data_IF_721719379015
#
_entry.id   IF_721719379015
#
_cell.length_a   1.000
_cell.length_b   1.000
_cell.length_c   1.000
_cell.angle_alpha   90.00
_cell.angle_beta   90.00
_cell.angle_gamma   90.00
#
_symmetry.space_group_name_H-M   'P 1'
#
loop_
_entity.id
_entity.type
_entity.pdbx_description
1 polymer ?
#
# COMPACT_ATOMS: atom_id res chain seq x y z
N UNK A 1 46.31 -58.28 -35.19
CA UNK A 1 46.31 -57.69 -34.02
C UNK A 1 45.90 -56.46 -34.35
N UNK A 2 44.67 -55.81 -33.88
CA UNK A 2 44.58 -55.18 -32.56
C UNK A 2 44.94 -53.45 -32.46
N UNK A 3 43.94 -52.55 -32.72
CA UNK A 3 43.39 -51.76 -32.07
C UNK A 3 44.28 -50.81 -31.73
N UNK A 4 44.24 -49.36 -32.35
CA UNK A 4 44.35 -48.35 -31.73
C UNK A 4 43.27 -47.50 -32.68
N UNK A 5 42.10 -47.74 -32.60
CA UNK A 5 40.97 -46.44 -33.02
C UNK A 5 40.54 -45.89 -32.35
N UNK A 6 41.65 -45.12 -31.46
CA UNK A 6 41.09 -44.42 -29.74
C UNK A 6 41.09 -43.23 -29.78
N UNK A 7 42.22 -42.46 -31.24
CA UNK A 7 42.56 -41.00 -30.88
C UNK A 7 41.63 -40.09 -31.70
N UNK A 8 40.31 -40.40 -32.04
CA UNK A 8 39.68 -39.68 -32.87
C UNK A 8 38.12 -39.29 -32.17
N UNK A 9 38.10 -39.56 -30.91
CA UNK A 9 36.68 -39.26 -29.84
C UNK A 9 36.73 -38.58 -28.63
N UNK A 10 37.45 -37.53 -28.91
CA UNK A 10 37.85 -36.16 -27.62
C UNK A 10 37.76 -35.04 -28.30
N UNK A 11 36.70 -34.64 -29.02
CA UNK A 11 36.49 -33.79 -29.53
C UNK A 11 34.81 -33.60 -30.07
N UNK A 12 34.02 -33.85 -28.50
CA UNK A 12 32.63 -33.68 -28.50
C UNK A 12 32.52 -32.21 -27.51
N UNK A 13 32.03 -31.06 -28.40
CA UNK A 13 31.75 -29.80 -27.40
C UNK A 13 30.15 -30.16 -26.86
N UNK A 14 30.64 -30.07 -25.12
CA UNK A 14 29.71 -29.89 -24.63
C UNK A 14 28.04 -29.03 -24.89
N UNK A 15 27.25 -29.18 -24.75
CA UNK A 15 26.02 -28.20 -25.45
C UNK A 15 26.02 -27.65 -23.66
N UNK A 16 26.33 -25.99 -23.81
CA UNK A 16 25.54 -25.88 -22.21
C UNK A 16 24.57 -25.74 -22.23
N UNK A 17 23.95 -26.14 -21.00
CA UNK A 17 22.51 -26.15 -20.89
C UNK A 17 22.19 -24.69 -21.18
N UNK A 18 21.46 -24.60 -22.24
CA UNK A 18 20.76 -23.19 -22.93
C UNK A 18 19.75 -23.50 -21.30
N UNK A 19 20.19 -22.29 -20.38
CA UNK A 19 19.24 -21.70 -19.74
C UNK A 19 18.26 -21.31 -20.03
N UNK A 20 16.64 -22.35 -20.31
CA UNK A 20 15.45 -21.78 -20.81
C UNK A 20 15.40 -21.28 -19.27
N UNK A 21 15.05 -20.38 -19.40
CA UNK A 21 14.41 -19.11 -18.35
C UNK A 21 12.83 -19.79 -18.22
N UNK A 22 12.94 -20.47 -16.99
CA UNK A 22 11.35 -21.00 -16.71
C UNK A 22 10.32 -19.95 -17.34
N UNK A 23 9.26 -20.31 -17.92
CA UNK A 23 8.46 -18.74 -18.44
C UNK A 23 7.70 -18.71 -17.29
N UNK A 24 7.61 -19.10 -16.08
CA UNK A 24 7.04 -18.70 -15.26
C UNK A 24 7.31 -17.77 -14.14
N UNK A 25 8.50 -18.29 -14.30
CA UNK A 25 9.26 -17.28 -12.91
C UNK A 25 9.40 -15.50 -13.24
N UNK A 26 8.92 -15.37 -12.57
CA UNK A 26 8.66 -13.21 -12.88
C UNK A 26 10.33 -12.80 -13.06
N UNK A 27 10.43 -11.61 -13.91
CA UNK A 27 11.55 -10.90 -14.13
C UNK A 27 11.66 -10.68 -12.80
N UNK A 28 13.26 -10.49 -12.94
CA UNK A 28 14.01 -9.96 -11.76
C UNK A 28 13.65 -8.52 -10.97
N UNK A 29 13.40 -8.53 -10.24
CA UNK A 29 12.50 -7.11 -9.85
C UNK A 29 13.62 -5.95 -9.36
N UNK A 30 14.37 -5.31 -10.36
CA UNK A 30 15.46 -4.69 -10.18
C UNK A 30 15.22 -3.52 -9.44
N UNK A 31 13.96 -2.89 -9.41
CA UNK A 31 13.24 -2.13 -9.18
C UNK A 31 13.12 -2.05 -7.28
N UNK A 32 13.06 -3.54 -6.83
CA UNK A 32 12.78 -4.17 -5.41
C UNK A 32 11.53 -3.85 -5.11
N UNK A 33 10.44 -3.69 -6.40
CA UNK A 33 8.98 -3.03 -6.15
C UNK A 33 7.88 -4.04 -5.60
N UNK A 34 8.15 -5.47 -5.64
CA UNK A 34 7.85 -6.61 -4.84
C UNK A 34 7.81 -6.49 -3.32
N UNK A 35 9.39 -6.46 -2.92
CA UNK A 35 9.55 -5.58 -1.47
C UNK A 35 8.52 -4.75 -1.35
N UNK A 36 8.44 -3.58 -2.07
CA UNK A 36 8.05 -2.23 -1.33
C UNK A 36 6.46 -2.43 -1.24
N UNK A 37 5.46 -3.62 -1.99
CA UNK A 37 4.53 -3.65 -1.63
C UNK A 37 3.73 -4.55 -0.58
N UNK A 38 5.41 -5.26 0.24
CA UNK A 38 4.97 -5.95 1.49
C UNK A 38 4.75 -4.40 2.38
N UNK A 39 5.53 -3.52 2.13
CA UNK A 39 5.32 -2.53 3.62
C UNK A 39 4.14 -1.97 3.45
N UNK A 40 3.74 -1.63 5.22
CA UNK A 40 3.15 -0.53 5.16
C UNK A 40 2.98 0.60 5.69
N UNK A 41 2.12 1.42 5.51
CA UNK A 41 2.40 2.84 5.87
C UNK A 41 1.67 3.35 7.20
N UNK A 42 2.34 2.91 8.39
CA UNK A 42 1.26 3.49 9.90
C UNK A 42 0.88 5.33 10.03
N UNK A 43 1.17 6.00 9.32
CA UNK A 43 0.88 7.00 9.45
C UNK A 43 2.13 8.32 9.49
N UNK A 44 2.03 9.52 9.62
CA UNK A 44 3.08 10.57 10.21
C UNK A 44 2.76 11.24 11.18
N UNK A 45 3.46 11.43 11.97
CA UNK A 45 3.51 12.76 13.37
C UNK A 45 4.72 13.30 13.16
N UNK A 46 3.98 14.57 13.38
CA UNK A 46 4.91 16.10 13.44
C UNK A 46 4.00 17.17 13.43
N UNK A 47 5.06 17.91 12.80
CA UNK A 47 4.17 19.54 12.51
C UNK A 47 5.04 19.57 10.83
N UNK A 48 4.27 20.66 10.38
CA UNK A 48 4.43 20.79 8.98
C UNK A 48 5.87 20.58 8.39
N UNK A 49 6.53 21.50 9.40
CA UNK A 49 7.73 21.47 9.40
C UNK A 49 8.54 20.46 9.32
N UNK A 50 8.41 19.52 9.98
CA UNK A 50 8.96 17.92 10.71
C UNK A 50 8.11 17.43 10.69
N UNK A 51 7.70 16.66 9.76
CA UNK A 51 6.67 15.12 9.59
C UNK A 51 8.24 14.12 9.68
N UNK A 52 7.94 13.11 10.35
CA UNK A 52 8.10 11.65 10.76
C UNK A 52 7.40 10.65 10.31
N UNK A 53 7.70 9.63 9.38
CA UNK A 53 6.48 9.15 8.45
C UNK A 53 6.82 7.20 9.48
N UNK A 54 5.93 6.61 9.41
CA UNK A 54 5.77 5.61 10.24
C UNK A 54 5.91 4.14 9.61
N UNK A 55 6.37 3.78 8.82
CA UNK A 55 6.39 2.40 7.96
C UNK A 55 7.07 0.92 8.45
N UNK A 56 6.52 0.14 8.34
CA UNK A 56 6.62 -1.31 8.67
C UNK A 56 7.57 -2.01 6.96
N UNK A 57 8.41 -2.48 7.75
CA UNK A 57 9.05 -3.64 6.73
C UNK A 57 8.26 -4.89 6.60
N UNK A 58 9.10 -5.33 5.06
CA UNK A 58 8.74 -6.71 4.91
C UNK A 58 8.86 -7.82 6.36
N UNK A 59 9.45 -7.51 6.64
CA UNK A 59 10.12 -8.10 8.52
C UNK A 59 8.71 -7.97 9.33
N UNK A 60 7.85 -6.63 9.36
CA UNK A 60 7.17 -6.61 10.54
C UNK A 60 7.39 -5.66 11.40
N UNK A 61 9.27 -5.01 11.03
CA UNK A 61 9.59 -4.32 12.08
C UNK A 61 9.27 -2.50 11.57
N UNK A 62 8.51 -2.00 12.69
CA UNK A 62 8.68 -0.50 12.67
C UNK A 62 9.74 0.07 11.92
N UNK A 63 9.49 1.70 11.70
CA UNK A 63 10.50 2.28 11.25
C UNK A 63 9.99 3.79 11.53
N UNK A 64 10.94 4.53 11.81
CA UNK A 64 11.12 5.85 12.05
C UNK A 64 11.49 6.67 10.64
N UNK A 65 10.75 7.38 9.78
CA UNK A 65 11.51 7.50 8.25
C UNK A 65 11.41 9.03 8.03
N UNK A 66 11.83 9.90 6.99
CA UNK A 66 12.03 11.52 6.66
C UNK A 66 12.02 11.67 5.56
N UNK A 67 11.80 12.81 5.16
CA UNK A 67 11.80 13.29 3.88
C UNK A 67 13.52 13.22 3.56
N UNK A 68 13.39 12.77 2.03
CA UNK A 68 15.33 12.56 1.47
C UNK A 68 15.79 11.23 2.42
N UNK A 69 15.21 10.62 3.12
CA UNK A 69 16.35 9.34 3.87
C UNK A 69 15.72 8.05 2.57
N UNK A 70 17.40 7.93 2.57
CA UNK A 70 17.38 6.81 1.93
C UNK A 70 17.04 4.72 2.37
N UNK A 71 15.90 3.96 2.16
CA UNK A 71 16.16 2.73 2.31
C UNK A 71 16.50 1.69 1.47
N UNK A 72 16.90 0.53 2.57
CA UNK A 72 17.62 -0.37 2.23
C UNK A 72 18.20 -0.64 0.73
N UNK A 73 16.70 -0.36 -0.13
CA UNK A 73 16.80 -1.03 -1.40
C UNK A 73 16.91 -0.12 -2.46
N UNK A 74 17.64 1.18 -1.89
CA UNK A 74 17.94 2.28 -2.76
C UNK A 74 16.85 3.77 -3.11
N UNK A 75 15.56 3.12 -2.48
CA UNK A 75 14.23 3.58 -2.24
C UNK A 75 14.35 4.96 -1.63
N UNK A 76 13.98 5.97 -2.09
CA UNK A 76 13.89 7.66 -1.20
C UNK A 76 12.71 8.48 -1.25
N UNK A 77 12.39 8.35 0.41
CA UNK A 77 11.72 9.30 0.86
C UNK A 77 11.33 10.53 -0.07
N UNK A 78 10.80 10.87 -1.22
CA UNK A 78 10.72 12.20 -2.13
C UNK A 78 9.50 13.21 -0.84
N UNK A 79 8.17 12.39 -0.50
CA UNK A 79 7.32 13.50 -0.09
C UNK A 79 7.10 13.01 1.06
N UNK A 80 6.43 13.65 2.59
CA UNK A 80 6.22 13.40 4.00
C UNK A 80 4.91 14.08 4.22
N UNK A 81 3.68 13.88 4.08
CA UNK A 81 3.50 14.77 4.82
C UNK A 81 2.22 14.17 6.00
N UNK A 82 1.01 14.83 6.98
CA UNK A 82 -0.02 14.07 7.62
C UNK A 82 -0.70 13.42 6.86
N UNK A 83 -0.79 13.72 5.69
CA UNK A 83 -2.34 12.38 5.26
C UNK A 83 -1.64 11.44 3.87
N UNK A 84 -0.19 12.06 2.79
CA UNK A 84 0.69 11.01 2.12
C UNK A 84 1.72 11.12 2.56
N UNK A 85 2.29 10.03 1.79
CA UNK A 85 4.07 9.59 1.41
C UNK A 85 4.26 8.98 0.32
N UNK A 86 5.04 9.45 -0.45
CA UNK A 86 5.81 8.95 -1.35
C UNK A 86 6.85 8.51 -1.48
N UNK A 87 7.44 7.80 -2.08
CA UNK A 87 9.10 6.77 -2.35
C UNK A 87 9.24 6.99 -4.20
N UNK A 88 10.09 7.42 -4.27
CA UNK A 88 11.07 7.17 -5.48
C UNK A 88 11.47 5.63 -5.27
N UNK A 89 11.23 4.99 -6.47
CA UNK A 89 11.59 3.54 -6.57
C UNK A 89 13.07 3.55 -7.26
N UNK A 90 13.61 4.73 -8.20
CA UNK A 90 14.53 4.81 -8.77
C UNK A 90 14.53 5.09 -10.16
N UNK A 91 15.90 4.97 -10.85
CA UNK A 91 15.73 5.85 -12.01
C UNK A 91 15.51 4.83 -13.22
N UNK A 92 14.57 5.02 -13.96
CA UNK A 92 14.10 3.69 -15.00
C UNK A 92 13.18 2.76 -14.54
N UNK A 93 12.75 2.78 -13.22
CA UNK A 93 11.58 1.78 -12.20
C UNK A 93 9.96 2.30 -12.91
N UNK A 94 9.39 1.39 -12.94
CA UNK A 94 7.78 1.72 -12.97
C UNK A 94 7.26 1.07 -11.94
N UNK A 95 6.15 1.88 -10.85
CA UNK A 95 5.86 2.93 -10.94
C UNK A 95 7.37 3.87 -10.06
N UNK A 96 7.81 4.56 -10.86
CA UNK A 96 8.45 5.97 -10.52
C UNK A 96 8.16 6.40 -9.36
N UNK A 97 6.93 6.63 -8.73
CA UNK A 97 6.53 7.24 -7.48
C UNK A 97 5.87 6.10 -6.88
N UNK A 98 5.88 5.61 -5.84
CA UNK A 98 5.10 4.79 -4.67
C UNK A 98 4.23 5.50 -3.53
N UNK A 99 2.93 5.69 -3.29
CA UNK A 99 2.00 6.56 -2.83
C UNK A 99 1.26 6.05 -2.02
N UNK A 100 1.25 6.03 -0.40
CA UNK A 100 0.29 5.70 0.02
C UNK A 100 -0.64 6.94 0.41
N UNK A 101 -2.40 6.83 0.51
CA UNK A 101 -2.96 7.67 0.88
C UNK A 101 -3.36 7.07 2.44
N UNK A 102 -3.79 8.10 3.27
CA UNK A 102 -4.22 7.65 4.16
C UNK A 102 -5.69 7.78 3.94
N UNK A 103 -6.74 6.86 4.40
CA UNK A 103 -7.52 6.70 4.57
C UNK A 103 -8.42 7.78 4.89
N UNK A 104 -9.23 8.65 4.20
CA UNK A 104 -10.05 9.83 4.89
C UNK A 104 -11.42 8.97 5.83
N UNK A 105 -11.70 8.76 7.07
CA UNK A 105 -12.72 8.44 7.55
C UNK A 105 -13.46 9.53 7.54
N UNK A 106 -14.91 9.37 6.84
CA UNK A 106 -15.80 9.83 6.99
C UNK A 106 -16.72 9.67 7.78
N UNK A 107 -16.79 10.34 8.59
CA UNK A 107 -17.13 10.10 10.22
C UNK A 107 -18.55 10.67 9.59
N UNK A 108 -19.78 10.13 9.06
CA UNK A 108 -20.87 10.71 8.49
C UNK A 108 -21.51 10.10 9.54
N UNK A 109 -21.79 10.93 10.74
CA UNK A 109 -22.63 11.05 11.73
C UNK A 109 -23.65 12.14 11.24
N UNK A 110 -24.74 11.50 10.92
CA UNK A 110 -26.13 11.85 11.27
C UNK A 110 -26.98 11.29 10.40
N UNK A 111 -28.13 10.41 10.90
CA UNK A 111 -28.90 10.33 10.40
C UNK A 111 -30.18 10.81 10.48
N UNK A 112 -30.78 11.80 9.58
CA UNK A 112 -32.28 12.13 10.28
C UNK A 112 -33.01 11.70 11.05
N UNK A 113 -33.46 11.53 12.15
CA UNK A 113 -34.78 10.79 12.72
C UNK A 113 -35.87 11.70 11.77
N UNK A 114 -36.26 11.04 10.58
CA UNK A 114 -37.75 11.93 10.28
C UNK A 114 -38.67 11.15 11.55
N UNK A 115 -38.62 12.31 12.02
CA UNK A 115 -40.25 12.19 13.26
C UNK A 115 -41.33 12.48 12.19
N UNK A 116 -41.75 11.25 11.59
CA UNK A 116 -43.41 10.84 10.72
C UNK A 116 -44.39 11.29 11.92
N UNK A 117 -44.32 12.59 11.65
CA UNK A 117 -45.67 13.81 11.92
C UNK A 117 -46.61 13.06 11.36
N UNK A 118 -47.44 11.74 12.05
CA UNK A 118 -48.93 11.25 11.27
C UNK A 118 -49.60 12.14 11.80
N UNK A 119 -50.37 12.57 10.57
CA UNK A 119 -51.62 13.99 10.51
C UNK A 119 -52.90 12.95 10.50
N UNK A 120 -53.35 13.14 11.13
CA UNK A 120 -55.20 13.73 11.18
C UNK A 120 -55.85 12.42 11.99
N UNK A 121 -56.46 12.29 12.52
CA UNK A 121 -58.01 12.61 12.21
C UNK A 121 -58.67 12.99 14.06
N UNK A 122 -59.51 14.06 14.19
CA UNK A 122 -60.87 14.22 14.53
C UNK A 122 -60.72 13.95 15.89
N UNK A 123 -61.35 14.78 17.16
CA UNK A 123 -61.44 14.94 17.89
C UNK A 123 -62.60 16.26 18.45
N UNK A 124 -63.58 16.63 18.55
CA UNK A 124 -64.01 17.60 18.72
C UNK A 124 -64.64 17.35 20.25
N UNK A 125 -64.89 18.22 21.61
CA UNK A 125 -65.16 18.02 22.45
C UNK A 125 -64.82 19.06 23.72
N UNK A 126 -65.45 20.27 23.78
CA UNK A 126 -66.18 21.23 24.87
C UNK A 126 -65.15 21.38 25.59
N UNK A 127 -64.67 22.83 25.40
CA UNK A 127 -64.73 23.92 27.02
C UNK A 127 -64.99 23.72 28.33
N UNK A 128 -64.60 23.09 29.61
CA UNK A 128 -65.38 23.87 30.61
C UNK A 128 -63.76 24.48 31.52
N UNK A 129 -64.64 25.85 31.47
CA UNK A 129 -63.98 26.65 32.25
C UNK A 129 -64.71 26.17 33.87
N UNK A 130 -63.63 25.75 34.67
CA UNK A 130 -63.71 25.68 36.23
C UNK A 130 -62.32 26.48 37.39
N UNK A 131 -62.69 27.30 37.85
CA UNK A 131 -62.05 28.30 38.64
C UNK A 131 -61.90 27.51 39.95
N UNK A 132 -60.79 27.43 40.65
CA UNK A 132 -61.33 27.41 42.46
C UNK A 132 -59.80 26.46 43.25
N UNK A 133 -59.59 26.97 44.64
CA UNK A 133 -58.55 26.14 45.16
C UNK A 133 -57.60 26.90 45.74
#
# INVERSE_FOLDING_TARGET
MRSKWWSLVLLLPLPLPGEERDPFQPAEDRCQVAQLTQWRYGGAIGSPEQWIGILQDSAGKWRRVRVNETLAAGWKISLLTAEKIEITTGPGCDPRHWRWLREEKKDAMDKPVISVAAGGRGGKKRAADISGG
#
